data_IF_169200498441
#
_entry.id   IF_169200498441
#
_cell.length_a   1.000
_cell.length_b   1.000
_cell.length_c   1.000
_cell.angle_alpha   90.00
_cell.angle_beta   90.00
_cell.angle_gamma   90.00
#
_symmetry.space_group_name_H-M   'P 1'
#
loop_
_entity.id
_entity.type
_entity.pdbx_description
1 polymer ?
#
# COMPACT_ATOMS: atom_id res chain seq x y z
N UNK A 1 21.53 -0.78 -1.58
CA UNK A 1 19.73 -0.65 -0.31
C UNK A 1 20.28 0.03 0.95
N UNK A 2 21.73 -0.67 1.26
CA UNK A 2 22.16 0.60 2.34
C UNK A 2 22.90 1.57 1.83
N UNK A 3 23.10 2.91 2.46
CA UNK A 3 23.69 4.40 2.12
C UNK A 3 25.19 4.06 2.62
N UNK A 4 25.55 2.59 1.89
CA UNK A 4 27.22 2.42 2.26
C UNK A 4 27.52 1.88 0.38
N UNK A 5 29.11 2.30 0.38
CA UNK A 5 29.46 1.27 -0.23
C UNK A 5 30.07 0.01 0.05
N UNK A 6 30.40 -1.20 -0.83
CA UNK A 6 30.33 -2.48 -0.21
C UNK A 6 32.37 -2.07 1.01
N UNK A 7 33.02 -1.57 0.16
CA UNK A 7 34.14 -0.97 1.31
C UNK A 7 33.71 -0.31 2.14
N UNK A 8 32.63 0.11 2.65
CA UNK A 8 32.35 0.75 3.82
C UNK A 8 31.82 -0.25 5.19
N UNK A 9 31.85 -1.28 4.32
CA UNK A 9 30.62 -2.36 5.71
C UNK A 9 32.08 -3.12 5.85
N UNK A 10 32.11 -3.17 7.51
CA UNK A 10 32.46 -4.32 8.10
C UNK A 10 32.15 -4.90 8.78
N UNK A 11 32.49 -6.19 9.71
CA UNK A 11 31.86 -7.14 10.08
C UNK A 11 31.37 -7.14 11.29
N UNK A 12 31.88 -5.93 12.12
CA UNK A 12 30.74 -5.48 13.13
C UNK A 12 30.03 -4.20 12.63
N UNK A 13 29.73 -3.51 11.64
CA UNK A 13 28.84 -2.54 11.32
C UNK A 13 27.74 -3.39 11.82
N UNK A 14 26.71 -2.05 12.39
CA UNK A 14 25.51 -2.10 12.53
C UNK A 14 24.70 -1.68 11.17
N UNK A 15 24.12 -3.10 10.71
CA UNK A 15 23.19 -2.80 9.79
C UNK A 15 22.13 -1.62 9.87
N UNK A 16 21.34 -1.86 10.84
CA UNK A 16 20.39 -0.93 11.20
C UNK A 16 20.79 0.61 11.05
N UNK A 17 22.17 1.25 11.74
CA UNK A 17 22.18 2.04 11.87
C UNK A 17 23.06 2.50 10.65
N UNK A 18 23.16 1.45 9.52
CA UNK A 18 23.76 1.81 8.25
C UNK A 18 22.46 2.01 7.53
N UNK A 19 20.97 2.33 7.78
CA UNK A 19 20.55 2.76 7.48
C UNK A 19 19.11 1.15 6.89
N UNK A 20 19.42 0.05 7.49
CA UNK A 20 18.70 -1.17 7.30
C UNK A 20 17.45 -0.83 8.24
N UNK A 21 15.78 -0.89 7.33
CA UNK A 21 14.87 -0.54 8.20
C UNK A 21 13.84 -1.82 7.91
N UNK A 22 13.34 -2.30 8.39
CA UNK A 22 12.07 -2.86 8.45
C UNK A 22 11.91 -3.79 7.12
N UNK A 23 11.77 -3.19 6.21
CA UNK A 23 11.29 -3.20 5.09
C UNK A 23 12.37 -3.89 4.34
N UNK A 24 13.16 -3.04 3.95
CA UNK A 24 15.02 -3.71 3.59
C UNK A 24 14.96 -5.47 3.99
N UNK A 25 14.82 -5.30 5.40
CA UNK A 25 15.15 -6.52 6.11
C UNK A 25 14.43 -7.51 5.57
N UNK A 26 12.83 -7.11 5.49
CA UNK A 26 12.27 -8.07 4.97
C UNK A 26 12.35 -8.71 3.73
N UNK A 27 13.14 -8.42 2.73
CA UNK A 27 13.34 -8.21 1.62
C UNK A 27 14.46 -9.47 1.58
N UNK A 28 15.38 -8.93 2.52
CA UNK A 28 16.67 -10.19 2.70
C UNK A 28 15.98 -11.26 3.36
N UNK A 29 15.18 -11.13 4.51
CA UNK A 29 14.76 -12.35 4.72
C UNK A 29 14.10 -13.03 4.05
N UNK A 30 13.22 -12.59 2.97
CA UNK A 30 12.88 -13.64 1.87
C UNK A 30 14.00 -13.86 0.97
N UNK A 31 14.95 -13.06 0.54
CA UNK A 31 15.53 -13.59 -0.11
C UNK A 31 16.63 -14.95 0.47
N UNK A 32 16.91 -14.58 1.69
CA UNK A 32 17.67 -16.06 2.29
C UNK A 32 17.19 -16.91 2.12
N UNK A 33 15.64 -17.16 2.80
CA UNK A 33 14.04 -18.14 2.61
C UNK A 33 15.09 -18.95 1.67
N UNK A 34 14.62 -17.75 0.09
CA UNK A 34 14.50 -18.73 -1.06
C UNK A 34 15.66 -19.21 -1.04
N UNK A 35 17.61 -18.90 -0.71
CA UNK A 35 18.58 -19.44 -1.15
C UNK A 35 18.32 -20.91 0.21
N UNK A 36 17.55 -21.23 1.13
CA UNK A 36 17.78 -22.14 1.86
C UNK A 36 17.78 -21.90 3.43
N UNK A 37 18.40 -20.91 3.33
CA UNK A 37 18.20 -20.19 4.75
C UNK A 37 17.14 -20.33 5.92
N UNK A 38 16.71 -20.83 6.58
CA UNK A 38 15.18 -20.27 7.86
C UNK A 38 15.72 -20.36 9.17
N UNK A 39 15.78 -18.46 8.45
CA UNK A 39 16.29 -17.37 9.51
C UNK A 39 14.50 -16.92 9.79
N UNK A 40 14.64 -16.03 11.15
CA UNK A 40 13.48 -15.17 11.22
C UNK A 40 14.17 -13.77 11.39
N UNK A 41 12.88 -13.08 11.20
CA UNK A 41 13.59 -11.37 12.01
C UNK A 41 13.74 -10.98 13.28
N UNK A 42 13.27 -12.05 14.52
CA UNK A 42 13.70 -12.01 15.73
C UNK A 42 15.88 -12.17 16.14
N UNK A 43 16.23 -13.03 14.64
CA UNK A 43 17.31 -13.41 15.12
C UNK A 43 17.88 -12.31 14.42
N UNK A 44 17.35 -11.91 13.29
CA UNK A 44 18.33 -11.07 12.35
C UNK A 44 18.88 -9.66 12.99
N UNK A 45 17.25 -9.30 14.00
CA UNK A 45 16.91 -8.07 15.29
C UNK A 45 18.47 -8.19 16.53
N UNK A 46 18.45 -9.55 17.11
CA UNK A 46 19.19 -9.64 18.39
C UNK A 46 20.70 -9.53 18.02
N UNK A 47 21.11 -9.64 16.68
CA UNK A 47 22.47 -9.21 16.70
C UNK A 47 22.74 -8.54 15.05
N UNK A 48 21.96 -7.41 14.77
CA UNK A 48 22.17 -6.45 13.64
C UNK A 48 23.62 -6.62 12.98
N UNK A 49 24.09 -7.03 12.92
CA UNK A 49 25.87 -7.27 12.46
C UNK A 49 26.62 -8.28 11.59
N UNK A 50 27.11 -7.85 10.57
CA UNK A 50 27.51 -8.40 9.14
C UNK A 50 28.37 -9.87 9.34
N UNK A 51 29.05 -9.92 10.80
CA UNK A 51 29.50 -10.89 11.47
C UNK A 51 28.41 -11.76 11.86
N UNK A 52 27.57 -11.61 13.23
CA UNK A 52 26.77 -12.18 13.66
C UNK A 52 25.48 -12.40 12.63
N UNK A 53 25.30 -12.38 11.47
CA UNK A 53 24.49 -12.69 10.80
C UNK A 53 25.47 -13.68 9.62
N UNK A 54 26.69 -13.59 9.36
CA UNK A 54 27.54 -14.46 8.40
C UNK A 54 27.47 -15.88 9.38
N UNK A 55 27.30 -15.89 11.11
CA UNK A 55 27.81 -17.19 12.01
C UNK A 55 26.31 -17.95 11.78
N UNK A 56 24.86 -16.93 11.60
CA UNK A 56 24.23 -17.53 12.11
C UNK A 56 23.42 -18.27 10.92
N UNK A 57 24.15 -17.51 9.62
CA UNK A 57 23.63 -18.64 8.45
C UNK A 57 25.22 -20.10 8.46
N UNK A 58 25.98 -19.52 8.92
CA UNK A 58 26.90 -20.94 9.10
C UNK A 58 26.53 -21.87 9.70
N UNK A 59 25.80 -21.32 11.05
CA UNK A 59 25.18 -22.17 11.93
C UNK A 59 24.05 -22.92 11.68
N UNK A 60 23.16 -21.87 10.22
CA UNK A 60 22.14 -23.27 9.92
C UNK A 60 22.76 -23.46 8.36
N UNK A 61 23.45 -24.68 8.09
CA UNK A 61 23.41 -25.32 6.95
C UNK A 61 22.46 -25.66 6.02
N UNK A 62 22.27 -24.99 4.50
CA UNK A 62 20.92 -25.09 3.92
C UNK A 62 20.35 -27.00 4.48
N UNK A 63 19.77 -27.15 5.01
CA UNK A 63 19.05 -28.38 4.66
C UNK A 63 18.23 -28.39 3.68
N UNK A 64 18.70 -30.07 3.05
CA UNK A 64 18.00 -30.00 1.84
C UNK A 64 16.73 -29.23 0.99
N UNK A 65 17.24 -27.91 0.65
CA UNK A 65 16.05 -26.57 0.00
C UNK A 65 15.29 -27.84 -0.29
N UNK A 66 13.61 -28.28 0.50
CA UNK A 66 13.10 -29.05 0.05
C UNK A 66 12.71 -27.91 -1.47
N UNK A 67 12.46 -28.52 -2.86
CA UNK A 67 12.55 -27.61 -3.65
C UNK A 67 11.06 -27.55 -3.55
N UNK A 68 10.74 -26.19 -2.55
CA UNK A 68 9.47 -25.05 -3.00
C UNK A 68 10.19 -24.37 -4.09
N UNK A 69 9.88 -25.24 -5.10
CA UNK A 69 10.15 -25.35 -6.39
C UNK A 69 9.13 -23.90 -6.74
N UNK A 70 9.19 -22.59 -6.97
CA UNK A 70 8.78 -21.83 -7.17
C UNK A 70 6.93 -21.52 -7.86
N UNK A 71 5.71 -21.90 -6.68
CA UNK A 71 4.96 -22.82 -7.44
C UNK A 71 4.53 -21.94 -8.47
N UNK A 72 4.16 -23.05 -9.37
CA UNK A 72 4.04 -22.20 -10.88
C UNK A 72 2.86 -21.07 -11.21
N UNK A 73 3.54 -19.89 -11.06
CA UNK A 73 2.90 -17.97 -10.84
C UNK A 73 1.68 -18.32 -11.95
N UNK A 74 1.38 -19.43 -12.87
CA UNK A 74 -0.06 -19.79 -13.89
C UNK A 74 -0.69 -20.54 -13.33
N UNK A 75 -0.64 -21.07 -12.02
CA UNK A 75 -1.67 -22.47 -11.45
C UNK A 75 -2.88 -21.33 -10.96
N UNK A 76 -2.30 -19.65 -10.61
CA UNK A 76 -3.19 -19.59 -9.41
C UNK A 76 -4.80 -18.65 -10.06
N UNK A 77 -5.58 -18.38 -9.50
CA UNK A 77 -6.30 -17.77 -10.68
C UNK A 77 -6.57 -16.14 -9.92
N UNK A 78 -6.51 -15.06 -11.43
CA UNK A 78 -6.61 -14.31 -11.43
C UNK A 78 -7.54 -13.59 -11.59
N UNK A 79 -7.83 -12.01 -10.61
CA UNK A 79 -8.90 -11.31 -10.89
C UNK A 79 -9.72 -11.26 -12.51
N UNK A 80 -10.44 -11.76 -12.09
CA UNK A 80 -11.86 -11.62 -13.27
C UNK A 80 -12.92 -10.74 -12.52
N UNK A 81 -13.96 -10.42 -13.41
CA UNK A 81 -15.44 -10.01 -13.95
C UNK A 81 -15.91 -10.76 -12.63
N UNK A 82 -16.78 -10.09 -12.28
CA UNK A 82 -17.76 -10.77 -11.44
C UNK A 82 -17.73 -11.90 -10.43
N UNK A 83 -16.33 -11.71 -10.19
CA UNK A 83 -15.50 -13.42 -9.29
C UNK A 83 -15.26 -12.89 -8.14
N UNK A 84 -16.00 -12.83 -7.05
CA UNK A 84 -15.26 -11.91 -5.78
C UNK A 84 -14.33 -13.37 -5.03
N UNK A 85 -13.47 -12.63 -4.50
CA UNK A 85 -12.73 -13.18 -3.73
C UNK A 85 -12.10 -12.26 -2.14
N UNK A 86 -11.88 -13.26 -1.25
CA UNK A 86 -11.94 -12.36 0.28
C UNK A 86 -10.84 -11.19 0.36
N UNK A 87 -11.47 -10.40 1.01
CA UNK A 87 -11.09 -9.38 1.97
C UNK A 87 -9.57 -9.76 2.90
N UNK A 88 -8.25 -8.89 3.02
CA UNK A 88 -7.31 -9.20 4.02
C UNK A 88 -8.12 -8.84 5.12
N UNK A 89 -7.79 -8.82 6.10
CA UNK A 89 -8.12 -8.59 7.43
C UNK A 89 -8.01 -7.11 7.62
N UNK A 90 -7.37 -6.37 7.05
CA UNK A 90 -6.68 -4.98 6.93
C UNK A 90 -7.77 -4.38 6.29
N UNK A 91 -8.18 -4.61 5.43
CA UNK A 91 -9.23 -4.79 4.42
C UNK A 91 -10.31 -4.47 5.06
N UNK A 92 -10.95 -5.84 5.65
CA UNK A 92 -11.98 -6.07 6.92
C UNK A 92 -12.24 -5.28 7.87
N UNK A 93 -11.10 -4.56 8.39
CA UNK A 93 -10.69 -3.32 9.46
C UNK A 93 -11.03 -1.85 9.26
N UNK A 94 -10.74 -1.64 8.08
CA UNK A 94 -11.11 -0.42 7.46
C UNK A 94 -12.31 -0.46 7.33
N UNK A 95 -13.24 -1.16 6.28
CA UNK A 95 -14.13 -1.16 5.83
C UNK A 95 -14.85 -1.34 6.82
N UNK A 96 -15.07 -1.93 8.12
CA UNK A 96 -16.04 -1.83 9.09
C UNK A 96 -15.96 -0.32 9.81
N UNK A 97 -14.45 0.40 9.97
CA UNK A 97 -14.12 0.82 11.13
C UNK A 97 -14.56 2.41 9.85
N UNK A 98 -15.01 2.37 9.00
CA UNK A 98 -15.25 3.95 8.35
C UNK A 98 -17.07 3.51 8.22
N UNK A 99 -17.47 2.54 8.91
CA UNK A 99 -19.37 2.79 9.02
C UNK A 99 -19.76 3.94 9.74
N UNK A 100 -20.49 4.47 9.50
CA UNK A 100 -21.15 5.75 10.67
C UNK A 100 -21.48 5.17 12.03
N UNK A 101 -21.76 3.60 11.87
CA UNK A 101 -22.75 3.02 13.14
C UNK A 101 -21.18 2.68 13.87
N UNK A 102 -19.89 3.07 13.97
CA UNK A 102 -19.14 3.14 14.70
C UNK A 102 -18.54 4.01 15.84
N UNK A 103 -17.79 3.65 16.47
CA UNK A 103 -17.64 4.57 17.74
C UNK A 103 -16.46 5.17 17.21
N UNK A 104 -16.46 6.79 16.52
CA UNK A 104 -15.57 7.19 16.07
C UNK A 104 -15.32 6.88 14.34
N UNK A 105 -16.56 6.29 13.86
CA UNK A 105 -16.81 6.10 12.43
C UNK A 105 -17.07 6.95 11.51
N UNK A 106 -17.20 6.68 9.68
CA UNK A 106 -17.81 8.05 9.36
C UNK A 106 -16.57 8.26 8.80
N UNK A 107 -15.55 7.89 8.99
CA UNK A 107 -13.86 8.21 8.45
C UNK A 107 -13.67 7.46 7.56
N UNK A 108 -12.84 7.53 5.88
CA UNK A 108 -12.25 6.65 5.62
C UNK A 108 -11.04 6.10 5.93
N UNK A 109 -9.99 4.74 6.07
CA UNK A 109 -8.82 5.29 5.63
C UNK A 109 -7.88 5.95 4.50
N UNK A 110 -7.95 6.74 4.39
CA UNK A 110 -7.69 6.90 3.13
C UNK A 110 -6.36 8.08 3.46
N UNK A 111 -5.50 8.79 2.05
CA UNK A 111 -4.42 9.09 2.18
C UNK A 111 -4.85 10.77 1.40
N UNK A 112 -5.20 11.85 1.65
CA UNK A 112 -5.04 12.81 0.79
C UNK A 112 -4.23 13.76 0.80
N UNK A 113 -3.61 14.02 -0.60
CA UNK A 113 -2.48 14.88 -0.30
C UNK A 113 -2.56 15.84 -1.71
N UNK A 114 -1.62 17.34 -1.49
CA UNK A 114 -1.65 18.15 -1.98
C UNK A 114 -0.18 18.38 -3.08
N UNK A 115 -0.29 18.35 -4.13
CA UNK A 115 1.46 18.94 -4.74
C UNK A 115 0.94 19.84 -5.50
N UNK A 116 1.95 21.15 -4.98
CA UNK A 116 2.16 22.32 -6.00
C UNK A 116 3.29 22.18 -7.24
N UNK A 117 2.95 22.60 -8.86
CA UNK A 117 3.64 22.63 -9.80
C UNK A 117 3.36 23.62 -10.27
N UNK A 118 3.91 23.49 -11.58
CA UNK A 118 4.28 24.10 -12.96
C UNK A 118 3.69 23.44 -14.08
N UNK A 119 2.96 23.70 -15.06
CA UNK A 119 2.74 23.66 -16.66
C UNK A 119 1.60 21.69 -16.11
N UNK A 120 1.15 21.12 -15.34
CA UNK A 120 0.32 19.77 -15.47
C UNK A 120 -0.73 20.26 -16.30
N UNK A 121 -1.22 19.29 -17.00
CA UNK A 121 -2.41 19.57 -17.79
C UNK A 121 -3.29 18.60 -17.21
N UNK A 122 -4.79 18.82 -17.52
CA UNK A 122 -5.91 17.63 -17.14
C UNK A 122 -5.36 16.29 -17.74
N UNK A 123 -5.08 16.52 -19.39
CA UNK A 123 -5.14 15.86 -20.48
C UNK A 123 -3.58 14.89 -19.80
N UNK A 124 -2.73 15.31 -19.78
CA UNK A 124 -1.14 14.68 -19.24
C UNK A 124 -1.65 13.90 -17.99
N UNK A 125 -2.86 13.66 -17.07
CA UNK A 125 -2.49 13.65 -16.19
C UNK A 125 -3.85 12.14 -16.37
N UNK A 126 -4.64 12.75 -17.01
CA UNK A 126 -5.71 11.10 -17.60
C UNK A 126 -4.65 10.40 -18.39
N UNK A 127 -4.10 10.29 -19.27
CA UNK A 127 -3.18 10.00 -19.82
C UNK A 127 -2.43 8.74 -19.07
N UNK A 128 -1.92 9.39 -18.58
CA UNK A 128 -0.99 8.89 -17.07
C UNK A 128 -1.69 7.80 -16.18
N UNK A 129 -3.18 8.41 -15.89
CA UNK A 129 -3.61 7.78 -14.78
C UNK A 129 -4.60 6.45 -15.83
N UNK A 130 -5.32 6.06 -17.20
CA UNK A 130 -5.26 5.37 -17.72
C UNK A 130 -4.48 4.33 -17.76
N UNK A 131 -3.26 5.15 -18.31
CA UNK A 131 -2.19 3.55 -18.42
C UNK A 131 -2.11 3.14 -17.04
N UNK A 132 -2.10 3.58 -15.87
CA UNK A 132 -1.84 2.61 -14.13
C UNK A 132 -3.29 1.86 -14.26
N UNK A 133 -4.44 2.43 -14.49
CA UNK A 133 -5.87 1.70 -14.40
C UNK A 133 -5.15 0.39 -15.34
N UNK A 134 -4.82 0.59 -16.44
CA UNK A 134 -4.83 -0.79 -17.23
C UNK A 134 -3.67 -1.90 -16.59
N UNK A 135 -2.95 -1.01 -16.29
CA UNK A 135 -1.41 -1.64 -15.46
C UNK A 135 -2.06 -2.45 -14.16
N UNK A 136 -2.63 -1.92 -13.06
CA UNK A 136 -2.70 -2.55 -11.70
C UNK A 136 -4.00 -2.98 -11.36
N UNK A 137 -4.85 -3.98 -11.63
CA UNK A 137 -6.07 -4.52 -11.28
C UNK A 137 -6.79 -4.08 -10.36
N UNK A 138 -5.83 -3.43 -9.01
CA UNK A 138 -7.08 -3.38 -7.91
C UNK A 138 -7.11 -1.87 -7.72
N UNK A 139 -7.02 -0.99 -8.98
CA UNK A 139 -7.27 0.42 -9.23
C UNK A 139 -8.96 -0.07 -9.49
N UNK A 140 -9.30 -1.14 -9.96
CA UNK A 140 -10.77 -1.39 -10.66
C UNK A 140 -11.20 -2.35 -9.64
N UNK A 141 -11.19 -2.48 -7.91
CA UNK A 141 -11.59 -3.18 -7.06
C UNK A 141 -12.96 -2.02 -6.97
N UNK A 142 -14.26 -2.68 -6.21
CA UNK A 142 -15.49 -2.52 -5.24
C UNK A 142 -15.15 -3.49 -3.95
N UNK A 143 -15.61 -3.13 -2.94
CA UNK A 143 -15.70 -3.49 -1.76
C UNK A 143 -17.33 -4.04 -0.87
N UNK A 144 -17.34 -4.96 -0.88
CA UNK A 144 -18.93 -5.34 -1.03
C UNK A 144 -19.17 -5.26 0.85
N UNK A 145 -20.28 -5.38 0.70
CA UNK A 145 -20.93 -5.63 2.54
C UNK A 145 -20.93 -6.89 3.34
N UNK A 146 -20.84 -7.57 1.91
CA UNK A 146 -20.13 -9.13 2.56
C UNK A 146 -19.05 -9.46 2.74
N UNK A 147 -18.25 -8.79 3.12
CA UNK A 147 -16.39 -8.87 3.04
C UNK A 147 -15.74 -9.37 1.94
N UNK A 148 -16.49 -9.02 0.76
CA UNK A 148 -15.55 -9.41 -0.39
C UNK A 148 -15.37 -8.28 -1.50
N UNK A 149 -14.09 -8.61 -1.89
CA UNK A 149 -13.98 -7.66 -3.12
C UNK A 149 -13.65 -8.19 -4.34
N UNK A 150 -14.79 -7.27 -5.46
CA UNK A 150 -15.05 -7.72 -6.85
C UNK A 150 -14.35 -6.81 -7.96
N UNK A 151 -13.47 -7.68 -9.12
CA UNK A 151 -12.78 -6.60 -9.87
C UNK A 151 -14.08 -6.07 -11.49
N UNK A 152 -13.95 -4.73 -11.54
CA UNK A 152 -14.78 -3.79 -11.70
C UNK A 152 -14.16 -4.24 -13.63
N UNK A 153 -15.03 -4.59 -14.47
CA UNK A 153 -14.27 -4.49 -16.15
C UNK A 153 -14.21 -2.46 -16.34
N UNK A 154 -15.08 -2.13 -16.17
CA UNK A 154 -14.85 -0.34 -15.98
C UNK A 154 -14.70 -0.23 -15.24
N UNK A 155 -13.44 0.42 -14.49
CA UNK A 155 -12.97 1.63 -13.28
C UNK A 155 -14.17 2.55 -12.95
N UNK A 156 -14.17 2.84 -11.51
CA UNK A 156 -15.03 4.08 -11.17
C UNK A 156 -14.28 5.24 -11.24
N UNK A 157 -14.22 5.65 -12.38
CA UNK A 157 -13.11 6.87 -12.65
C UNK A 157 -13.64 7.47 -13.58
N UNK A 158 -13.82 9.18 -13.77
CA UNK A 158 -14.89 10.09 -14.80
C UNK A 158 -13.81 10.69 -14.92
N UNK A 159 -12.50 10.82 -15.15
CA UNK A 159 -11.43 11.54 -15.47
C UNK A 159 -11.11 12.45 -14.70
N UNK A 160 -10.41 13.60 -14.77
CA UNK A 160 -9.84 14.44 -13.83
C UNK A 160 -10.49 15.68 -13.53
N UNK A 161 -11.02 16.11 -12.39
CA UNK A 161 -11.71 17.06 -12.47
C UNK A 161 -11.19 18.30 -12.11
N UNK A 162 -11.10 19.60 -12.82
CA UNK A 162 -10.66 20.61 -13.05
C UNK A 162 -11.31 21.96 -12.31
N UNK A 163 -10.72 22.12 -11.71
CA UNK A 163 -10.47 23.62 -10.88
C UNK A 163 -10.01 24.93 -11.26
N UNK A 164 -10.82 25.61 -12.61
CA UNK A 164 -10.18 26.80 -12.46
C UNK A 164 -9.95 28.25 -12.12
N UNK A 165 -8.88 28.67 -11.33
CA UNK A 165 -8.93 29.66 -10.08
C UNK A 165 -7.82 30.23 -11.25
N UNK A 166 -7.24 30.41 -12.37
CA UNK A 166 -6.63 30.92 -12.72
C UNK A 166 -6.97 32.48 -12.88
N UNK A 167 -8.24 32.83 -13.00
CA UNK A 167 -8.29 34.49 -13.14
C UNK A 167 -8.97 34.81 -11.88
N UNK A 168 -9.13 34.24 -10.36
CA UNK A 168 -9.96 34.73 -9.23
C UNK A 168 -8.88 35.52 -8.39
N UNK A 169 -9.37 36.19 -8.15
CA UNK A 169 -8.48 37.03 -7.13
C UNK A 169 -7.91 36.28 -5.73
N UNK A 170 -7.08 36.40 -5.18
CA UNK A 170 -6.10 36.19 -3.63
C UNK A 170 -6.68 35.65 -2.89
N UNK A 171 -7.78 36.14 -2.67
CA UNK A 171 -9.06 36.01 -1.49
C UNK A 171 -10.27 35.05 -1.76
N UNK A 172 -10.25 35.04 -2.74
CA UNK A 172 -11.40 34.57 -3.35
C UNK A 172 -11.20 32.81 -3.39
N UNK A 173 -10.03 32.96 -3.95
CA UNK A 173 -9.07 31.43 -4.65
C UNK A 173 -8.74 30.81 -3.75
N UNK A 174 -8.47 31.70 -2.27
CA UNK A 174 -7.92 30.77 -1.05
C UNK A 174 -9.14 30.09 -0.53
N UNK A 175 -9.98 31.36 -0.20
CA UNK A 175 -11.37 30.96 0.25
C UNK A 175 -11.81 29.11 -0.22
N UNK A 176 -11.42 29.44 -1.85
CA UNK A 176 -12.07 28.43 -2.46
C UNK A 176 -11.22 27.22 -2.09
N UNK A 177 -9.65 27.08 -2.13
CA UNK A 177 -9.12 26.43 -2.18
C UNK A 177 -9.07 25.75 -0.25
N UNK A 178 -9.10 26.53 0.70
CA UNK A 178 -9.40 25.67 1.95
C UNK A 178 -10.78 25.31 2.53
N UNK A 179 -12.02 25.48 1.25
CA UNK A 179 -13.22 24.60 0.90
C UNK A 179 -12.95 23.55 0.80
N UNK A 180 -12.03 23.60 -0.64
CA UNK A 180 -11.82 22.04 -1.29
C UNK A 180 -11.03 21.38 -0.46
N UNK A 181 -9.92 21.81 0.34
CA UNK A 181 -9.07 21.10 1.36
C UNK A 181 -10.10 20.51 1.95
N UNK A 182 -10.89 21.24 2.90
CA UNK A 182 -11.43 20.52 4.20
C UNK A 182 -12.86 19.39 3.38
N UNK A 183 -13.39 19.11 2.20
CA UNK A 183 -14.17 18.64 1.65
C UNK A 183 -13.85 17.37 0.95
N UNK A 184 -12.22 17.38 0.28
CA UNK A 184 -11.63 16.61 -0.08
C UNK A 184 -10.76 15.54 0.61
N UNK A 185 -10.07 16.40 2.17
CA UNK A 185 -9.83 15.65 3.13
C UNK A 185 -10.81 14.61 4.25
N UNK A 186 -11.82 15.01 4.03
CA UNK A 186 -12.80 14.41 5.08
C UNK A 186 -13.87 13.93 4.21
N UNK A 187 -13.50 13.79 2.46
CA UNK A 187 -14.46 12.64 1.69
C UNK A 187 -14.40 11.53 2.38
N UNK A 188 -15.65 10.77 2.29
CA UNK A 188 -15.24 9.47 2.28
C UNK A 188 -15.74 8.75 0.66
N UNK A 189 -14.83 8.14 0.14
CA UNK A 189 -14.77 7.73 -1.09
C UNK A 189 -15.92 6.22 -0.61
N UNK A 190 -16.54 5.96 -1.70
CA UNK A 190 -17.83 5.10 -2.18
C UNK A 190 -17.52 4.14 -2.97
N UNK A 191 -16.62 3.28 -2.08
CA UNK A 191 -15.06 2.15 -2.27
C UNK A 191 -15.92 0.53 -2.76
N UNK A 192 -17.52 0.90 -2.45
CA UNK A 192 -18.56 -0.28 -2.62
C UNK A 192 -19.16 -0.14 -3.67
N UNK A 193 -19.02 1.21 -4.82
CA UNK A 193 -19.02 0.47 -6.39
C UNK A 193 -17.99 1.23 -7.04
N UNK A 194 -16.85 0.90 -6.15
CA UNK A 194 -15.22 0.94 -6.93
C UNK A 194 -14.40 2.55 -6.51
N UNK A 195 -15.37 3.57 -6.20
CA UNK A 195 -14.76 4.61 -6.15
C UNK A 195 -13.89 4.73 -5.09
N UNK A 196 -12.31 4.46 -5.50
CA UNK A 196 -11.47 4.10 -4.36
C UNK A 196 -10.06 5.01 -4.59
N UNK A 197 -10.55 5.91 -5.55
CA UNK A 197 -9.60 7.21 -5.72
C UNK A 197 -9.68 8.25 -6.60
N UNK A 198 -9.32 9.32 -6.53
CA UNK A 198 -9.65 10.40 -7.48
C UNK A 198 -8.65 11.52 -7.40
N UNK A 199 -8.35 12.05 -8.17
CA UNK A 199 -7.30 13.01 -8.86
C UNK A 199 -8.14 14.66 -9.09
N UNK A 200 -7.97 15.26 -8.38
CA UNK A 200 -8.35 16.73 -9.08
C UNK A 200 -7.30 17.88 -9.02
N UNK A 201 -7.26 18.46 -9.97
CA UNK A 201 -6.36 19.53 -10.61
C UNK A 201 -6.53 20.98 -11.01
N UNK A 202 -6.51 21.92 -9.69
CA UNK A 202 -6.55 23.15 -9.59
C UNK A 202 -5.69 24.02 -10.23
N UNK A 203 -6.31 24.65 -11.63
CA UNK A 203 -5.29 25.84 -11.87
C UNK A 203 -5.79 27.02 -11.09
N UNK A 204 -4.10 27.51 -11.37
CA UNK A 204 -3.36 28.72 -10.69
C UNK A 204 -3.11 29.46 -11.66
N UNK A 205 -2.55 31.10 -11.01
CA UNK A 205 -2.23 31.81 -12.25
C UNK A 205 -0.42 31.46 -12.71
N UNK A 206 -0.40 32.24 -13.25
CA UNK A 206 1.28 31.86 -13.21
C UNK A 206 1.49 30.31 -13.93
N UNK A 207 0.32 30.09 -14.45
CA UNK A 207 0.47 28.64 -15.23
C UNK A 207 1.17 27.65 -14.02
N UNK A 208 0.76 27.80 -12.55
CA UNK A 208 0.85 27.00 -11.18
C UNK A 208 -0.40 26.26 -11.62
N UNK A 209 -0.03 25.02 -11.13
CA UNK A 209 -1.23 24.25 -10.56
C UNK A 209 -1.20 23.67 -9.25
N UNK A 210 -2.35 23.01 -8.36
CA UNK A 210 -2.20 22.29 -7.07
C UNK A 210 -3.02 21.30 -7.47
N UNK A 211 -2.03 19.75 -7.68
CA UNK A 211 -2.67 18.47 -8.06
C UNK A 211 -3.56 17.95 -6.54
N UNK A 212 -4.40 17.80 -6.36
CA UNK A 212 -5.15 16.98 -5.41
C UNK A 212 -5.39 15.61 -5.91
N UNK A 213 -4.55 14.82 -5.04
CA UNK A 213 -4.72 13.26 -4.60
C UNK A 213 -5.75 12.72 -3.42
N UNK A 214 -6.63 11.86 -3.59
CA UNK A 214 -7.63 10.91 -2.84
C UNK A 214 -7.31 9.67 -2.92
N UNK A 215 -7.08 9.13 -2.51
CA UNK A 215 -6.45 7.38 -2.29
C UNK A 215 -7.14 6.86 -1.31
N UNK A 216 -7.80 5.76 -0.70
CA UNK A 216 -8.35 4.77 0.00
C UNK A 216 -7.06 3.49 0.07
N UNK A 217 -7.19 3.31 1.19
CA UNK A 217 -6.40 2.94 1.77
C UNK A 217 -6.33 1.02 1.79
N UNK A 218 -7.71 1.07 1.26
CA UNK A 218 -8.31 -0.05 0.91
C UNK A 218 -7.39 -1.05 -0.52
N UNK A 219 -7.24 -0.17 -1.21
CA UNK A 219 -6.49 -0.66 -2.64
C UNK A 219 -4.90 -0.47 -2.55
N UNK A 220 -4.19 0.38 -2.21
CA UNK A 220 -3.02 0.26 -1.74
C UNK A 220 -2.28 0.71 -0.23
N UNK A 221 -1.25 -0.05 0.21
CA UNK A 221 -0.68 0.29 1.40
C UNK A 221 0.72 1.39 1.00
N UNK A 222 1.27 1.73 2.51
CA UNK A 222 2.57 2.51 2.04
C UNK A 222 3.51 2.18 0.31
N UNK A 223 3.75 0.84 0.61
CA UNK A 223 5.18 0.43 -0.79
C UNK A 223 4.09 0.72 -1.88
N UNK A 224 3.25 -0.24 -1.85
CA UNK A 224 2.46 0.26 -3.45
C UNK A 224 2.30 1.88 -3.60
N UNK A 225 1.86 2.40 -2.72
CA UNK A 225 1.54 3.78 -2.63
C UNK A 225 2.85 5.04 -3.76
N UNK A 226 4.38 4.41 -3.11
CA UNK A 226 5.70 4.67 -3.81
C UNK A 226 5.64 4.21 -4.74
N UNK A 227 5.29 2.74 -5.39
CA UNK A 227 5.67 2.27 -6.72
C UNK A 227 3.94 3.09 -7.82
N UNK A 228 3.17 3.29 -7.44
CA UNK A 228 2.40 3.89 -8.16
C UNK A 228 2.27 5.75 -8.81
N UNK A 229 2.81 6.11 -7.22
CA UNK A 229 3.47 7.60 -7.38
C UNK A 229 5.03 7.85 -8.27
N UNK A 230 5.75 6.93 -8.34
CA UNK A 230 6.91 6.53 -9.16
C UNK A 230 6.72 6.15 -10.46
N UNK A 231 5.60 5.28 -10.20
CA UNK A 231 5.20 5.08 -12.19
C UNK A 231 4.43 6.20 -12.62
N UNK A 232 3.80 7.01 -11.93
CA UNK A 232 2.97 8.21 -12.35
C UNK A 232 3.58 9.32 -12.81
N UNK A 233 5.27 9.63 -12.31
CA UNK A 233 6.36 10.44 -12.13
C UNK A 233 6.59 10.29 -13.63
N UNK A 234 7.46 9.20 -13.68
CA UNK A 234 8.10 8.36 -14.86
C UNK A 234 7.12 8.54 -16.07
N UNK A 235 5.80 8.37 -16.48
CA UNK A 235 4.68 8.61 -16.73
C UNK A 235 4.56 9.83 -17.93
N UNK A 236 4.60 10.73 -16.52
CA UNK A 236 4.31 12.64 -17.10
C UNK A 236 5.94 12.85 -17.31
N UNK A 237 6.69 12.44 -17.18
CA UNK A 237 8.23 12.52 -17.93
C UNK A 237 8.20 12.14 -19.22
N UNK A 238 6.92 11.27 -19.54
CA UNK A 238 7.03 10.78 -20.83
C UNK A 238 7.75 9.28 -21.12
N UNK A 239 8.24 8.84 -19.56
CA UNK A 239 9.09 7.60 -19.75
C UNK A 239 7.91 6.52 -19.80
N UNK A 240 8.62 5.34 -20.36
CA UNK A 240 8.30 3.92 -20.66
C UNK A 240 8.12 3.04 -19.11
N UNK A 241 7.13 2.91 -19.28
CA UNK A 241 7.42 1.70 -17.84
C UNK A 241 7.34 0.06 -17.90
N UNK A 242 8.40 -0.56 -17.07
CA UNK A 242 8.34 -2.03 -17.57
C UNK A 242 7.60 -2.93 -17.53
N UNK A 243 7.82 -3.56 -18.24
CA UNK A 243 6.63 -4.77 -18.20
C UNK A 243 6.51 -5.58 -16.87
N UNK A 244 5.32 -5.86 -16.43
CA UNK A 244 4.46 -6.48 -15.05
C UNK A 244 4.56 -8.17 -15.82
N UNK A 245 4.22 -8.83 -15.08
CA UNK A 245 3.82 -10.17 -15.82
C UNK A 245 2.16 -10.34 -15.09
N UNK A 246 1.69 -9.91 -15.99
CA UNK A 246 0.28 -10.30 -15.67
C UNK A 246 -0.42 -11.44 -15.42
N UNK A 247 -0.05 -12.66 -15.10
CA UNK A 247 -0.20 -13.63 -14.76
C UNK A 247 -0.71 -14.02 -13.43
N UNK A 248 -0.06 -13.17 -12.25
CA UNK A 248 -0.30 -13.04 -11.28
C UNK A 248 -0.34 -11.57 -10.47
N UNK A 249 -1.93 -11.45 -9.70
CA UNK A 249 -2.34 -10.52 -9.03
C UNK A 249 -2.61 -10.52 -8.00
N UNK A 250 -3.41 -9.22 -7.35
CA UNK A 250 -3.19 -9.52 -5.87
C UNK A 250 -4.54 -10.51 -5.42
N UNK A 251 -5.34 -11.18 -6.14
CA UNK A 251 -6.15 -12.03 -5.82
C UNK A 251 -5.25 -13.57 -6.08
N UNK A 252 -4.30 -14.05 -6.72
CA UNK A 252 -3.51 -15.12 -6.69
C UNK A 252 -2.32 -14.99 -5.96
N UNK A 253 -2.10 -13.77 -5.24
CA UNK A 253 -1.58 -13.48 -3.99
C UNK A 253 -2.24 -14.27 -2.74
N UNK A 254 -3.39 -13.58 -2.42
CA UNK A 254 -4.15 -13.92 -1.69
C UNK A 254 -4.40 -15.19 -1.58
N UNK A 255 -4.59 -16.10 -2.63
CA UNK A 255 -5.32 -17.23 -2.39
C UNK A 255 -3.74 -18.51 -2.19
N UNK A 256 -2.86 -17.92 -3.09
CA UNK A 256 -1.31 -18.46 -2.59
C UNK A 256 -1.16 -18.57 -1.46
N UNK A 257 -0.99 -17.47 -0.82
CA UNK A 257 -0.97 -17.42 0.73
C UNK A 257 -1.57 -17.72 2.18
N UNK A 258 -2.82 -18.21 1.30
CA UNK A 258 -3.95 -18.45 2.22
C UNK A 258 -3.46 -20.29 2.00
N UNK A 259 -2.88 -20.57 1.04
CA UNK A 259 -2.60 -22.29 0.97
C UNK A 259 -1.01 -22.55 1.93
N UNK A 260 -0.36 -21.78 1.69
CA UNK A 260 1.10 -22.01 2.28
C UNK A 260 1.21 -21.40 4.09
N UNK A 261 0.19 -20.43 4.36
CA UNK A 261 1.04 -20.03 5.84
C UNK A 261 -0.69 -20.55 6.48
N UNK A 262 -1.01 -21.63 6.18
CA UNK A 262 -1.51 -22.31 7.23
C UNK A 262 -1.47 -22.87 8.35
N UNK A 263 -0.14 -23.25 8.50
CA UNK A 263 0.24 -23.88 9.85
C UNK A 263 1.01 -22.77 10.67
N UNK A 264 1.23 -21.54 10.16
CA UNK A 264 2.07 -20.53 10.89
C UNK A 264 1.00 -20.04 11.38
N UNK A 265 -0.39 -19.57 10.32
CA UNK A 265 -1.35 -19.10 10.90
C UNK A 265 -2.04 -19.47 12.37
N UNK A 266 -2.28 -21.09 12.87
CA UNK A 266 -2.45 -21.59 13.80
C UNK A 266 -1.44 -21.42 15.04
N UNK A 267 -0.24 -21.36 14.64
CA UNK A 267 1.12 -20.98 15.49
C UNK A 267 0.94 -20.02 16.11
N UNK A 268 0.57 -19.25 15.11
CA UNK A 268 0.35 -17.16 15.50
C UNK A 268 -0.75 -17.16 16.31
N UNK A 269 -1.75 -18.07 16.23
CA UNK A 269 -3.07 -17.97 16.85
C UNK A 269 -3.14 -18.94 17.93
N UNK A 270 -2.39 -19.65 18.29
CA UNK A 270 -2.17 -20.78 19.87
C UNK A 270 -1.22 -18.99 20.26
N UNK A 271 -0.22 -18.89 20.28
CA UNK A 271 0.51 -17.83 20.65
C UNK A 271 -0.30 -16.28 21.36
N UNK A 272 -1.23 -15.55 20.47
CA UNK A 272 -1.90 -14.60 20.66
C UNK A 272 -3.36 -14.73 21.75
N UNK A 273 -3.60 -16.28 21.36
CA UNK A 273 -4.76 -16.59 22.44
C UNK A 273 -4.68 -16.57 23.68
N UNK A 274 -3.26 -17.44 23.98
CA UNK A 274 -2.60 -17.68 25.21
C UNK A 274 -2.32 -16.13 25.85
N UNK A 275 -1.20 -15.19 24.97
CA UNK A 275 -1.73 -13.69 25.56
C UNK A 275 -2.70 -12.95 25.94
N UNK A 276 -4.28 -13.12 25.17
CA UNK A 276 -4.83 -12.17 24.95
C UNK A 276 -5.68 -11.96 26.44
N UNK A 277 -6.09 -12.72 27.24
CA UNK A 277 -6.18 -12.83 28.79
C UNK A 277 -5.34 -11.84 29.46
N UNK A 278 -4.40 -11.79 29.35
CA UNK A 278 -2.82 -11.00 30.14
C UNK A 278 -2.76 -9.67 29.16
N UNK A 279 -3.55 -9.23 28.30
CA UNK A 279 -3.36 -7.79 27.58
C UNK A 279 -3.69 -6.60 29.00
N UNK A 280 -3.31 -5.54 28.90
CA UNK A 280 -3.80 -4.54 29.86
C UNK A 280 -4.97 -3.86 29.25
N UNK A 281 -6.21 -3.45 29.70
CA UNK A 281 -7.43 -2.60 29.01
C UNK A 281 -7.19 -1.29 28.36
N UNK A 282 -7.72 -1.30 27.03
CA UNK A 282 -7.46 0.05 26.64
C UNK A 282 -7.42 1.12 27.94
N UNK A 283 -5.75 2.11 27.46
CA UNK A 283 -5.68 3.27 28.01
C UNK A 283 -7.15 4.18 28.25
N UNK A 284 -7.05 4.94 29.51
CA UNK A 284 -7.92 5.66 29.73
C UNK A 284 -7.59 7.19 29.49
N UNK A 285 -8.10 7.30 28.24
CA UNK A 285 -7.12 8.95 27.70
C UNK A 285 -8.42 10.39 28.40
N UNK A 286 -7.81 11.49 28.69
CA UNK A 286 -9.33 12.32 28.80
C UNK A 286 -9.68 12.93 27.91
N UNK A 287 -10.98 12.37 27.30
CA UNK A 287 -11.70 13.00 26.32
C UNK A 287 -12.35 14.37 26.44
N UNK A 288 -11.81 15.01 25.22
CA UNK A 288 -12.77 16.62 25.19
C UNK A 288 -14.55 16.01 24.94
N UNK A 289 -14.79 15.37 24.89
CA UNK A 289 -16.78 14.44 24.94
C UNK A 289 -16.52 13.22 24.35
N UNK A 290 -17.60 13.05 24.93
CA UNK A 290 -18.01 10.91 24.64
C UNK A 290 -18.18 11.18 23.38
N UNK A 291 -17.21 10.14 22.50
CA UNK A 291 -17.59 9.70 20.88
C UNK A 291 -19.20 8.65 20.32
#
# INVERSE_FOLDING_TARGET
ELNLTPQQLHEESNLIQAGLDSIRLMRWLHWFRKNGYRLTLRELYAAPTLAAWNQLMLSRSPENAEEETPPDESSWPNMTESTPFPLTPVQHAYLTGRMPGQTLGGVGCHLYQEFEGHCLTASQLEQAITTLLQRHPMLHIAFRPDGLQVWLPQPYWNGVTVHDLSHNDAESRQAYLDALRQRLSHRLLRVEIGETFDFQLTLLPDNRHRLHVNIDLLIMDASSFTLFFDELNALLAGESLPAIDTRYDFRSYLLHQQKINQTLRDDARAYWLAKASTLPPAPVLPLACEP
#
